data_IF_520075136661
#
_entry.id   IF_520075136661
#
_cell.length_a   1.000
_cell.length_b   1.000
_cell.length_c   1.000
_cell.angle_alpha   90.00
_cell.angle_beta   90.00
_cell.angle_gamma   90.00
#
_symmetry.space_group_name_H-M   'P 1'
#
loop_
_entity.id
_entity.type
_entity.pdbx_description
1 polymer ?
#
# COMPACT_ATOMS: atom_id res chain seq x y z
N UNK A 1 -24.00 19.11 38.50
CA UNK A 1 -24.08 19.79 37.65
C UNK A 1 -23.44 20.06 36.32
N UNK A 2 -23.28 21.32 36.36
CA UNK A 2 -21.97 22.03 35.76
C UNK A 2 -20.84 21.30 34.88
N UNK A 3 -19.67 20.53 35.74
CA UNK A 3 -19.06 19.95 35.29
C UNK A 3 -19.02 18.53 34.33
N UNK A 4 -20.18 17.83 34.51
CA UNK A 4 -20.66 17.16 33.12
C UNK A 4 -21.21 17.96 32.07
N UNK A 5 -21.63 18.39 32.23
CA UNK A 5 -21.89 19.49 31.14
C UNK A 5 -20.96 19.96 30.19
N UNK A 6 -19.66 20.23 31.04
CA UNK A 6 -18.56 21.10 30.25
C UNK A 6 -17.74 19.84 29.31
N UNK A 7 -17.78 18.41 30.15
CA UNK A 7 -16.81 17.14 29.91
C UNK A 7 -17.70 16.91 28.40
N UNK A 8 -19.17 17.09 28.09
CA UNK A 8 -19.68 16.63 27.31
C UNK A 8 -19.45 17.16 26.23
N UNK A 9 -19.58 18.89 26.35
CA UNK A 9 -19.40 19.90 25.45
C UNK A 9 -17.64 19.73 24.69
N UNK A 10 -16.91 19.59 25.68
CA UNK A 10 -15.62 19.09 25.00
C UNK A 10 -15.41 18.20 23.81
N UNK A 11 -15.95 16.81 24.57
CA UNK A 11 -16.02 15.85 23.49
C UNK A 11 -16.54 15.99 22.16
N UNK A 12 -17.91 16.61 22.40
CA UNK A 12 -18.56 16.76 21.10
C UNK A 12 -17.54 18.07 20.29
N UNK A 13 -16.93 19.18 21.22
CA UNK A 13 -16.23 19.88 20.21
C UNK A 13 -14.44 19.18 19.65
N UNK A 14 -14.26 17.92 20.25
CA UNK A 14 -13.15 17.33 19.74
C UNK A 14 -13.77 16.45 18.78
N UNK A 15 -15.06 16.00 18.86
CA UNK A 15 -15.64 14.93 17.50
C UNK A 15 -16.06 15.65 16.30
N UNK A 16 -15.91 17.20 16.48
CA UNK A 16 -16.30 17.95 15.49
C UNK A 16 -15.20 18.51 14.42
N UNK A 17 -13.99 18.47 15.21
CA UNK A 17 -12.47 18.98 14.77
C UNK A 17 -11.81 18.06 14.03
N UNK A 18 -12.09 16.56 14.52
CA UNK A 18 -12.31 15.54 13.58
C UNK A 18 -12.88 15.35 11.90
N UNK A 19 -13.77 16.10 11.86
CA UNK A 19 -14.74 16.02 10.87
C UNK A 19 -13.98 16.68 9.31
N UNK A 20 -12.93 17.20 9.56
CA UNK A 20 -12.15 17.74 8.47
C UNK A 20 -10.92 16.91 7.82
N UNK A 21 -11.02 16.18 8.82
CA UNK A 21 -9.56 15.48 8.54
C UNK A 21 -9.88 14.31 7.48
N UNK A 22 -11.10 13.92 6.95
CA UNK A 22 -11.22 12.86 5.98
C UNK A 22 -11.79 13.87 4.56
N UNK A 23 -11.06 14.63 3.58
CA UNK A 23 -11.30 15.18 2.61
C UNK A 23 -10.64 14.06 1.68
N UNK A 24 -10.70 13.09 0.54
CA UNK A 24 -9.79 12.83 -0.20
C UNK A 24 -9.46 13.99 -1.02
N UNK A 25 -8.41 14.63 -1.14
CA UNK A 25 -8.03 15.51 -2.66
C UNK A 25 -8.13 16.93 -2.43
N UNK A 26 -6.78 17.71 -1.49
CA UNK A 26 -6.00 18.46 -2.03
C UNK A 26 -4.87 18.73 -2.27
N UNK A 27 -4.33 18.51 -3.18
CA UNK A 27 -2.94 18.27 -3.62
C UNK A 27 -1.92 20.12 -3.49
N UNK A 28 -1.42 19.81 -2.22
CA UNK A 28 -0.39 20.97 -2.35
C UNK A 28 -0.46 21.93 -3.11
N UNK A 29 -0.95 22.91 -2.18
CA UNK A 29 -0.58 24.75 -2.59
C UNK A 29 0.89 24.37 -3.16
N UNK A 30 1.05 24.40 -4.41
CA UNK A 30 2.60 25.15 -5.21
C UNK A 30 1.87 26.44 -5.82
N UNK A 31 2.98 27.04 -4.83
CA UNK A 31 3.10 28.18 -4.83
C UNK A 31 3.86 28.32 -6.26
N UNK A 32 3.30 28.50 -7.43
CA UNK A 32 4.01 29.27 -8.89
C UNK A 32 4.43 30.79 -8.19
N UNK A 33 6.14 30.54 -8.36
CA UNK A 33 6.74 31.80 -8.14
C UNK A 33 7.08 32.13 -9.57
N UNK A 34 6.02 33.04 -10.23
CA UNK A 34 5.91 33.44 -11.37
C UNK A 34 6.78 34.81 -10.98
N UNK A 35 8.14 34.39 -11.67
CA UNK A 35 9.09 35.69 -12.09
C UNK A 35 8.86 36.15 -13.13
N UNK A 36 8.31 37.51 -13.43
CA UNK A 36 8.94 38.18 -14.60
C UNK A 36 10.27 38.31 -15.52
N UNK A 37 10.84 37.61 -16.44
CA UNK A 37 11.85 38.09 -16.95
C UNK A 37 11.90 38.52 -18.40
N UNK A 38 11.81 39.98 -18.21
CA UNK A 38 11.38 40.10 -19.65
C UNK A 38 12.58 40.04 -20.82
N UNK A 39 12.43 40.25 -22.17
CA UNK A 39 13.13 39.83 -23.32
C UNK A 39 14.59 40.07 -23.35
N UNK A 40 15.58 38.98 -23.80
CA UNK A 40 16.74 38.82 -24.36
C UNK A 40 17.00 38.56 -26.11
N UNK A 41 18.11 38.77 -26.48
CA UNK A 41 18.29 39.10 -27.64
C UNK A 41 19.00 37.63 -28.40
N UNK A 42 19.61 37.30 -27.56
CA UNK A 42 20.86 36.02 -28.12
C UNK A 42 20.61 34.67 -26.91
N UNK A 43 20.23 33.57 -26.84
CA UNK A 43 20.51 32.55 -26.52
C UNK A 43 20.53 31.70 -24.90
N UNK A 44 19.91 30.93 -24.87
CA UNK A 44 20.03 29.59 -24.10
C UNK A 44 18.83 29.90 -23.08
N UNK A 45 18.65 28.22 -23.03
CA UNK A 45 17.43 27.42 -22.75
C UNK A 45 15.93 27.50 -23.23
N UNK A 46 15.90 28.11 -24.81
CA UNK A 46 14.56 27.39 -25.64
C UNK A 46 14.68 25.71 -25.67
N UNK A 47 14.43 25.16 -24.50
CA UNK A 47 14.07 23.41 -24.01
C UNK A 47 12.64 23.55 -23.66
N UNK A 48 12.21 24.19 -22.85
CA UNK A 48 10.42 23.97 -22.22
C UNK A 48 9.98 24.75 -23.02
N UNK A 49 10.27 25.77 -23.15
CA UNK A 49 9.27 27.44 -23.58
C UNK A 49 8.69 27.09 -24.99
N UNK A 50 9.36 26.69 -25.57
CA UNK A 50 9.04 26.15 -27.15
C UNK A 50 7.87 24.88 -27.21
N UNK A 51 7.91 23.77 -26.26
CA UNK A 51 7.09 22.49 -25.89
C UNK A 51 5.69 23.38 -25.07
N UNK A 52 5.78 24.13 -24.20
CA UNK A 52 4.26 24.95 -23.71
C UNK A 52 3.50 25.72 -24.84
N UNK A 53 4.06 26.04 -25.58
CA UNK A 53 3.36 27.32 -26.18
C UNK A 53 2.93 26.33 -27.96
N UNK A 54 3.78 25.05 -28.05
CA UNK A 54 3.36 24.67 -29.60
C UNK A 54 2.57 23.35 -29.45
N UNK A 55 2.15 22.91 -28.48
CA UNK A 55 0.86 21.82 -28.09
C UNK A 55 -0.34 22.10 -28.47
N UNK A 56 -0.49 21.76 -29.85
CA UNK A 56 -2.12 22.16 -30.09
C UNK A 56 -3.58 21.75 -28.68
N UNK A 57 -4.13 23.04 -28.66
CA UNK A 57 -5.16 22.72 -27.47
C UNK A 57 -5.79 21.86 -27.14
N UNK A 58 -6.10 20.70 -27.99
CA UNK A 58 -6.71 19.52 -28.36
C UNK A 58 -5.52 18.41 -27.67
N UNK A 59 -4.49 18.54 -26.89
CA UNK A 59 -3.49 17.84 -26.39
C UNK A 59 -3.40 18.28 -24.75
N UNK A 60 -3.53 20.17 -24.66
CA UNK A 60 -3.25 20.46 -23.35
C UNK A 60 -4.24 19.81 -22.33
N UNK A 61 -5.73 19.72 -23.15
CA UNK A 61 -7.00 19.72 -22.00
C UNK A 61 -6.81 17.53 -21.88
N UNK A 62 -6.22 17.14 -22.74
CA UNK A 62 -6.16 15.37 -22.48
C UNK A 62 -6.02 14.84 -21.38
N UNK A 63 -5.05 15.85 -20.67
CA UNK A 63 -4.46 14.68 -19.01
C UNK A 63 -5.02 15.19 -17.86
N UNK A 64 -5.97 15.11 -17.55
CA UNK A 64 -6.09 15.68 -16.42
C UNK A 64 -7.57 14.19 -15.64
N UNK A 65 -7.94 13.54 -16.46
CA UNK A 65 -8.75 12.65 -15.38
C UNK A 65 -8.03 11.32 -15.79
N UNK A 66 -7.22 10.95 -14.43
CA UNK A 66 -7.23 9.51 -14.00
C UNK A 66 -8.70 9.74 -13.00
N UNK A 67 -9.62 9.26 -13.75
CA UNK A 67 -10.84 8.89 -12.49
C UNK A 67 -10.06 8.13 -11.10
N UNK A 68 -10.14 8.89 -10.11
CA UNK A 68 -9.80 8.38 -8.77
C UNK A 68 -10.57 7.43 -8.77
N UNK A 69 -9.76 6.16 -8.77
CA UNK A 69 -10.00 4.97 -8.68
C UNK A 69 -10.46 4.71 -7.28
N UNK A 70 -11.88 5.01 -7.03
CA UNK A 70 -12.26 4.97 -5.49
C UNK A 70 -12.16 2.95 -5.55
N UNK A 71 -11.04 3.15 -4.45
CA UNK A 71 -10.75 1.54 -4.22
C UNK A 71 -11.98 1.26 -3.00
N UNK A 72 -12.92 0.94 -3.92
CA UNK A 72 -13.75 0.17 -3.02
C UNK A 72 -13.24 -1.63 -2.57
N UNK A 73 -12.74 -1.17 -1.38
CA UNK A 73 -12.02 -2.34 -0.56
C UNK A 73 -12.59 -4.06 -0.59
N UNK A 74 -12.27 -4.49 0.15
CA UNK A 74 -12.86 -6.07 -0.38
C UNK A 74 -14.52 -6.27 0.24
N UNK A 75 -14.73 -6.88 -1.06
CA UNK A 75 -16.23 -6.99 -0.86
C UNK A 75 -17.26 -5.58 -1.78
N UNK A 76 -16.13 -4.45 -2.12
CA UNK A 76 -16.84 -3.43 -2.48
C UNK A 76 -17.26 -2.80 -1.77
N UNK A 77 -16.95 -3.36 0.03
CA UNK A 77 -17.43 -2.09 0.84
C UNK A 77 -16.14 -1.16 0.90
N UNK A 78 -16.14 -0.05 1.55
CA UNK A 78 -15.28 1.26 1.75
C UNK A 78 -14.79 0.96 3.31
N UNK A 79 -13.81 1.57 3.59
CA UNK A 79 -13.59 2.28 5.04
C UNK A 79 -14.79 2.21 6.11
N UNK A 80 -15.81 3.33 5.72
CA UNK A 80 -16.64 4.02 6.19
C UNK A 80 -17.92 2.64 6.16
N UNK A 81 -18.21 1.83 5.31
CA UNK A 81 -19.00 1.14 5.24
C UNK A 81 -18.90 -0.54 6.46
N UNK A 82 -17.44 -0.60 5.98
CA UNK A 82 -16.96 -1.86 7.37
C UNK A 82 -17.49 -0.95 8.43
N UNK A 83 -16.69 0.48 9.09
CA UNK A 83 -16.80 0.69 10.25
C UNK A 83 -17.96 0.52 11.30
N UNK A 84 -19.69 1.40 9.80
CA UNK A 84 -20.79 1.09 9.99
C UNK A 84 -20.88 -0.64 10.66
N UNK A 85 -21.00 -1.38 9.82
CA UNK A 85 -21.02 -2.81 9.90
C UNK A 85 -19.99 -3.53 11.37
N UNK A 86 -18.94 -2.54 11.75
CA UNK A 86 -17.99 -3.04 12.92
C UNK A 86 -19.04 -2.60 14.47
N UNK A 87 -19.71 -1.07 14.18
CA UNK A 87 -21.22 -0.40 14.89
C UNK A 87 -21.42 -1.50 15.51
N UNK A 88 -22.68 -1.96 14.02
CA UNK A 88 -23.20 -3.01 14.71
C UNK A 88 -23.26 -4.26 15.08
N UNK A 89 -22.27 -4.61 14.75
CA UNK A 89 -21.64 -5.62 15.56
C UNK A 89 -21.18 -6.00 16.85
N UNK A 90 -20.39 -4.65 17.05
CA UNK A 90 -20.06 -4.37 18.40
C UNK A 90 -21.32 -4.51 19.54
N UNK A 91 -22.42 -3.92 18.82
CA UNK A 91 -23.86 -3.86 19.66
C UNK A 91 -24.25 -5.01 19.57
N UNK A 92 -24.50 -5.95 18.55
CA UNK A 92 -25.20 -7.13 18.75
C UNK A 92 -24.65 -8.25 19.70
N UNK A 93 -22.97 -8.43 19.56
CA UNK A 93 -22.18 -9.58 20.52
C UNK A 93 -21.42 -8.93 20.99
N UNK A 94 -21.61 -7.28 21.23
CA UNK A 94 -20.76 -6.68 22.52
C UNK A 94 -18.96 -6.22 22.18
N UNK A 95 -18.53 -5.02 22.63
CA UNK A 95 -17.18 -4.70 21.72
C UNK A 95 -15.95 -5.54 22.71
N UNK A 96 -16.68 -5.86 23.77
CA UNK A 96 -15.86 -6.88 24.40
C UNK A 96 -15.59 -8.44 23.86
N UNK A 97 -16.43 -9.09 23.19
CA UNK A 97 -16.51 -10.10 22.63
C UNK A 97 -15.48 -10.34 21.25
N UNK A 98 -15.75 -8.88 20.30
CA UNK A 98 -15.19 -9.02 19.43
C UNK A 98 -13.87 -8.72 19.41
N UNK A 99 -13.57 -7.54 20.74
CA UNK A 99 -12.17 -7.51 20.77
C UNK A 99 -11.21 -9.33 21.26
N UNK A 100 -12.05 -9.91 22.10
CA UNK A 100 -11.26 -11.34 22.62
C UNK A 100 -11.30 -12.34 21.12
N UNK A 101 -12.03 -12.16 20.58
CA UNK A 101 -11.63 -13.28 19.41
C UNK A 101 -10.87 -12.34 18.38
N UNK A 102 -10.60 -11.04 18.23
CA UNK A 102 -9.49 -10.17 17.73
C UNK A 102 -8.68 -10.45 18.52
N UNK A 103 -7.96 -11.08 19.66
CA UNK A 103 -6.93 -11.36 20.21
C UNK A 103 -6.45 -12.93 19.89
N UNK A 104 -7.38 -13.47 19.77
CA UNK A 104 -7.33 -14.82 19.27
C UNK A 104 -7.04 -15.02 18.14
N UNK A 105 -7.79 -14.79 16.86
CA UNK A 105 -7.38 -14.52 15.68
C UNK A 105 -5.83 -13.61 15.36
N UNK A 106 -6.07 -12.83 16.06
CA UNK A 106 -4.07 -12.26 15.80
C UNK A 106 -3.14 -12.78 16.51
N UNK A 107 -3.32 -13.80 17.62
CA UNK A 107 -2.50 -14.92 18.11
C UNK A 107 -2.03 -15.97 17.02
N UNK A 108 -3.02 -16.33 15.80
CA UNK A 108 -3.20 -17.18 15.01
C UNK A 108 -2.61 -16.95 14.23
N UNK A 109 -2.45 -15.75 13.66
CA UNK A 109 -1.98 -14.70 12.24
C UNK A 109 -0.57 -14.62 12.93
N UNK A 110 -0.07 -14.47 14.16
CA UNK A 110 1.52 -14.03 14.59
C UNK A 110 2.00 -15.47 14.40
N UNK A 111 1.65 -16.38 14.80
CA UNK A 111 2.03 -17.92 14.63
C UNK A 111 2.36 -18.46 12.99
N UNK A 112 0.80 -18.23 12.16
CA UNK A 112 1.50 -18.76 11.44
C UNK A 112 2.13 -17.46 10.24
N UNK A 113 2.87 -16.61 11.06
CA UNK A 113 3.91 -16.00 9.81
C UNK A 113 4.77 -16.53 10.19
N UNK A 114 5.79 -17.48 10.76
CA UNK A 114 6.66 -17.94 11.25
C UNK A 114 6.46 -18.98 10.34
N UNK A 115 5.21 -19.79 10.33
CA UNK A 115 5.38 -21.22 9.64
C UNK A 115 5.66 -20.76 8.18
N UNK A 116 5.11 -20.18 7.73
CA UNK A 116 5.86 -19.33 6.14
C UNK A 116 6.99 -18.88 6.06
N UNK A 117 7.96 -18.76 6.89
CA UNK A 117 9.15 -18.59 7.13
C UNK A 117 9.97 -19.42 6.79
N UNK A 118 9.61 -20.71 7.97
CA UNK A 118 10.53 -21.93 8.10
C UNK A 118 10.04 -22.94 6.99
N UNK A 119 8.92 -22.55 6.14
CA UNK A 119 8.93 -22.97 5.01
C UNK A 119 9.67 -22.89 3.98
N UNK A 120 9.75 -21.24 3.86
CA UNK A 120 10.72 -21.38 2.36
C UNK A 120 12.14 -21.16 2.92
N UNK A 121 12.87 -21.10 4.56
CA UNK A 121 13.67 -21.70 4.33
C UNK A 121 14.08 -23.18 4.25
N UNK A 122 13.17 -24.03 4.96
CA UNK A 122 13.32 -25.61 4.58
C UNK A 122 13.26 -25.85 2.93
N UNK A 123 12.56 -25.06 1.96
CA UNK A 123 12.54 -25.21 0.59
C UNK A 123 14.20 -24.77 0.19
N UNK A 124 14.31 -24.04 0.66
CA UNK A 124 15.96 -23.40 0.14
C UNK A 124 16.90 -24.18 0.57
N UNK A 125 16.78 -24.65 1.59
CA UNK A 125 17.59 -25.58 1.98
C UNK A 125 17.60 -27.15 1.37
N UNK A 126 16.34 -27.71 1.09
CA UNK A 126 15.87 -28.65 0.02
C UNK A 126 16.48 -28.88 -0.67
N UNK A 127 16.67 -27.67 -1.67
CA UNK A 127 16.76 -27.35 -3.25
C UNK A 127 18.64 -27.49 -3.14
N UNK A 128 18.81 -26.77 -2.05
CA UNK A 128 20.55 -27.31 -2.14
C UNK A 128 20.80 -28.27 -1.67
N UNK A 129 20.51 -28.92 -1.27
CA UNK A 129 20.89 -30.50 -1.11
C UNK A 129 20.36 -31.52 -1.99
N UNK A 130 19.28 -31.44 -2.50
CA UNK A 130 18.92 -31.90 -3.68
C UNK A 130 20.05 -31.78 -4.96
N UNK A 131 20.15 -30.41 -5.58
CA UNK A 131 21.47 -29.94 -6.00
C UNK A 131 22.96 -31.00 -5.90
N UNK A 132 23.16 -30.74 -4.55
CA UNK A 132 23.85 -31.56 -4.06
C UNK A 132 24.12 -32.95 -4.46
N UNK A 133 23.19 -33.95 -3.62
CA UNK A 133 22.78 -35.37 -3.94
C UNK A 133 22.65 -35.39 -5.88
N UNK A 134 22.20 -34.61 -6.63
CA UNK A 134 22.01 -34.44 -8.34
C UNK A 134 24.09 -34.33 -8.69
N UNK A 135 24.40 -33.61 -7.99
CA UNK A 135 26.19 -33.32 -8.40
C UNK A 135 26.88 -34.44 -8.55
N UNK A 136 26.50 -35.00 -6.84
CA UNK A 136 27.43 -36.62 -6.69
C UNK A 136 27.03 -37.71 -7.31
N UNK A 137 25.77 -38.16 -7.50
CA UNK A 137 24.90 -39.00 -8.93
C UNK A 137 25.83 -38.60 -9.88
N UNK A 138 25.57 -37.72 -10.58
CA UNK A 138 26.23 -37.13 -11.87
C UNK A 138 27.96 -37.28 -11.49
N UNK A 139 28.74 -37.32 -10.80
CA UNK A 139 30.17 -37.45 -10.89
C UNK A 139 30.26 -39.28 -11.18
N UNK A 140 29.55 -39.95 -9.78
CA UNK A 140 29.31 -40.85 -10.13
C UNK A 140 29.01 -42.04 -10.96
N UNK A 141 28.36 -41.51 -11.23
CA UNK A 141 27.25 -42.39 -12.97
C UNK A 141 28.50 -42.05 -14.62
N UNK A 142 29.77 -40.82 -13.76
CA UNK A 142 30.34 -40.34 -14.76
C UNK A 142 31.35 -41.72 -14.89
N UNK A 143 32.13 -41.66 -13.57
CA UNK A 143 32.78 -42.54 -13.44
C UNK A 143 32.98 -44.30 -13.65
N UNK A 144 31.86 -44.72 -13.93
CA UNK A 144 31.35 -45.81 -14.17
C UNK A 144 31.46 -46.02 -15.44
N UNK A 145 31.51 -44.80 -16.34
CA UNK A 145 31.18 -45.38 -17.77
C UNK A 145 32.73 -45.52 -18.50
N UNK A 146 33.58 -44.99 -17.63
CA UNK A 146 35.05 -44.85 -18.46
C UNK A 146 35.94 -46.57 -18.15
N UNK A 147 35.19 -47.49 -17.43
CA UNK A 147 35.54 -48.90 -17.51
C UNK A 147 34.92 -49.76 -17.64
N UNK A 148 33.69 -49.98 -18.63
CA UNK A 148 33.30 -50.38 -19.78
C UNK A 148 34.08 -50.64 -21.08
N UNK A 149 35.12 -49.59 -21.58
CA UNK A 149 35.71 -49.74 -22.70
C UNK A 149 37.01 -50.25 -22.63
N UNK A 150 37.81 -51.40 -22.01
CA UNK A 150 39.20 -52.22 -22.43
C UNK A 150 38.60 -53.26 -22.84
#
# INVERSE_FOLDING_TARGET
>A
MKSQFAIIASLAVVLCNVASGFAPGSPFVAKNIATPNGPTPFGSEQGSSYISNQHPVAIQKQRKSVASVQTMGLFGLGAPEIAVILIAGAFLLGPQKLAELGKEAGKMAGELKEVPKEFQEGLAEGEKEARRMKKELADSSAGVKDAEKE
#
